data_IF_737300062608
#
_entry.id   IF_737300062608
#
_cell.length_a   1.000
_cell.length_b   1.000
_cell.length_c   1.000
_cell.angle_alpha   90.00
_cell.angle_beta   90.00
_cell.angle_gamma   90.00
#
_symmetry.space_group_name_H-M   'P 1'
#
loop_
_entity.id
_entity.type
_entity.pdbx_description
1 polymer ?
#
# COMPACT_ATOMS: atom_id res chain seq x y z
N UNK A 1 -20.63 21.68 -8.37
CA UNK A 1 -20.42 22.46 -8.96
C UNK A 1 -21.08 24.11 -9.15
N UNK A 2 -22.07 24.28 -9.45
CA UNK A 2 -23.55 25.22 -9.66
C UNK A 2 -23.54 25.73 -8.44
N UNK A 3 -23.32 24.97 -7.14
CA UNK A 3 -23.87 25.53 -5.74
C UNK A 3 -22.75 26.13 -5.56
N UNK A 4 -21.54 26.21 -5.90
CA UNK A 4 -20.14 26.91 -5.18
C UNK A 4 -20.27 27.98 -6.21
N UNK A 5 -20.10 27.97 -7.76
CA UNK A 5 -19.92 28.84 -8.61
C UNK A 5 -20.82 30.05 -8.42
N UNK A 6 -22.53 29.85 -8.09
CA UNK A 6 -23.18 30.80 -7.50
C UNK A 6 -23.12 31.32 -6.32
N UNK A 7 -22.04 31.41 -5.81
CA UNK A 7 -21.62 32.17 -4.54
C UNK A 7 -20.15 32.46 -4.75
N UNK A 8 -19.69 32.72 -6.01
CA UNK A 8 -18.52 33.00 -6.61
C UNK A 8 -17.17 32.35 -6.28
N UNK A 9 -17.25 30.76 -5.54
CA UNK A 9 -16.35 29.82 -4.68
C UNK A 9 -15.59 29.62 -6.18
N UNK A 10 -14.39 29.93 -6.56
CA UNK A 10 -13.99 28.46 -8.01
C UNK A 10 -13.64 27.24 -7.30
N UNK A 11 -14.00 26.22 -7.82
CA UNK A 11 -13.83 24.82 -7.56
C UNK A 11 -12.38 24.09 -7.82
N UNK A 12 -11.64 23.86 -7.48
CA UNK A 12 -10.64 22.52 -7.70
C UNK A 12 -11.15 21.00 -7.60
N UNK A 13 -11.34 20.40 -7.99
CA UNK A 13 -11.50 19.24 -8.60
C UNK A 13 -9.78 18.36 -8.68
N UNK A 14 -9.62 17.56 -7.80
CA UNK A 14 -8.22 16.45 -7.83
C UNK A 14 -8.44 15.71 -7.21
N UNK A 15 -7.90 14.44 -7.80
CA UNK A 15 -7.85 13.30 -7.44
C UNK A 15 -6.13 12.60 -7.52
N UNK A 16 -5.45 12.52 -6.35
CA UNK A 16 -4.29 11.87 -6.23
C UNK A 16 -3.34 11.21 -6.90
N UNK A 17 -4.48 10.31 -7.54
CA UNK A 17 -3.84 8.84 -8.45
C UNK A 17 -5.18 8.53 -8.82
N UNK A 18 -4.94 7.46 -9.88
CA UNK A 18 -5.88 6.72 -10.41
C UNK A 18 -5.64 5.00 -9.64
N UNK A 19 -6.31 4.12 -9.91
CA UNK A 19 -6.66 2.39 -9.53
C UNK A 19 -6.40 1.67 -10.98
N UNK A 20 -5.55 1.19 -11.12
CA UNK A 20 -5.46 -0.01 -12.12
C UNK A 20 -5.66 -1.44 -11.28
N UNK A 21 -6.35 -2.34 -12.52
CA UNK A 21 -6.87 -4.04 -12.12
C UNK A 21 -5.61 -4.26 -11.65
N UNK A 22 -5.63 -5.27 -10.48
CA UNK A 22 -4.93 -6.24 -10.15
C UNK A 22 -5.84 -7.71 -9.66
N UNK A 23 -5.16 -8.78 -10.08
CA UNK A 23 -5.62 -9.97 -9.86
C UNK A 23 -5.16 -11.07 -8.25
N UNK A 24 -4.37 -10.33 -7.47
CA UNK A 24 -3.30 -11.22 -6.84
C UNK A 24 -2.28 -10.46 -6.18
N UNK A 25 -1.76 -10.91 -5.11
CA UNK A 25 -0.79 -10.15 -4.30
C UNK A 25 0.41 -10.92 -4.38
N UNK A 26 1.44 -10.24 -3.79
CA UNK A 26 2.64 -10.85 -3.75
C UNK A 26 3.23 -10.54 -2.29
N UNK A 27 3.80 -11.41 -1.10
CA UNK A 27 4.17 -11.15 -0.27
C UNK A 27 5.53 -11.49 0.49
N UNK A 28 5.98 -10.00 0.37
CA UNK A 28 7.53 -10.18 0.33
C UNK A 28 8.45 -10.12 1.84
N UNK A 29 7.84 -10.01 3.06
CA UNK A 29 8.00 -10.35 3.95
C UNK A 29 8.08 -12.50 4.15
N UNK A 30 6.57 -12.90 3.60
CA UNK A 30 6.86 -14.16 3.40
C UNK A 30 8.19 -14.50 2.76
N UNK A 31 8.35 -14.09 1.33
CA UNK A 31 9.87 -14.42 0.96
C UNK A 31 11.57 -14.42 1.35
N UNK A 32 10.99 -13.37 2.47
CA UNK A 32 12.45 -13.07 3.26
C UNK A 32 12.65 -13.85 4.45
N UNK A 33 11.31 -14.45 4.77
CA UNK A 33 11.23 -15.90 5.78
C UNK A 33 11.48 -16.69 5.53
N UNK A 34 11.51 -17.30 4.11
CA UNK A 34 11.70 -18.46 3.61
C UNK A 34 13.14 -18.82 3.10
N UNK A 35 13.92 -17.09 2.70
CA UNK A 35 15.48 -17.32 3.30
C UNK A 35 16.15 -16.85 4.01
N UNK A 36 15.32 -17.11 5.30
CA UNK A 36 16.00 -16.83 6.99
C UNK A 36 16.34 -15.27 6.94
N UNK A 37 15.76 -14.13 6.34
CA UNK A 37 16.05 -13.03 6.19
C UNK A 37 15.43 -12.00 7.12
N UNK A 38 13.51 -12.66 7.07
CA UNK A 38 12.93 -12.22 8.21
C UNK A 38 13.31 -12.89 9.80
N UNK A 39 13.02 -12.28 10.64
CA UNK A 39 12.96 -12.65 12.16
C UNK A 39 11.31 -12.87 12.94
N UNK A 40 11.28 -13.83 12.95
CA UNK A 40 9.55 -13.82 13.33
C UNK A 40 10.21 -14.68 14.78
N UNK A 41 8.91 -14.75 15.69
CA UNK A 41 8.47 -15.57 16.69
C UNK A 41 7.30 -15.90 17.41
N UNK A 42 7.13 -17.07 17.74
CA UNK A 42 5.47 -17.57 18.25
C UNK A 42 5.27 -17.03 19.58
N UNK A 43 3.99 -16.27 19.76
CA UNK A 43 3.60 -15.37 20.85
C UNK A 43 2.33 -15.91 20.95
N UNK A 44 1.74 -16.41 21.93
CA UNK A 44 0.27 -17.26 22.25
C UNK A 44 -0.19 -17.80 21.10
N UNK A 45 0.63 -18.43 20.68
CA UNK A 45 0.57 -19.76 19.49
C UNK A 45 0.41 -18.58 17.82
N UNK A 46 0.37 -17.03 17.71
CA UNK A 46 0.55 -16.39 17.03
C UNK A 46 2.10 -15.86 16.80
N UNK A 47 2.62 -15.89 15.25
CA UNK A 47 3.50 -15.45 14.46
C UNK A 47 3.56 -13.94 14.62
N UNK A 48 5.08 -13.56 15.43
CA UNK A 48 5.07 -12.24 15.62
C UNK A 48 6.29 -11.90 15.06
N UNK A 49 6.13 -10.89 14.01
CA UNK A 49 7.81 -10.29 13.31
C UNK A 49 8.57 -9.48 14.05
N UNK A 50 9.58 -9.23 13.97
CA UNK A 50 10.64 -7.94 14.91
C UNK A 50 11.58 -7.52 13.50
N UNK A 51 11.03 -6.40 13.35
CA UNK A 51 11.63 -6.22 12.13
C UNK A 51 13.30 -5.77 12.52
N UNK A 52 13.50 -5.02 14.12
CA UNK A 52 14.49 -4.83 14.52
C UNK A 52 15.74 -5.59 14.37
N UNK A 53 15.17 -6.83 14.84
CA UNK A 53 15.91 -7.99 14.51
C UNK A 53 16.22 -8.70 13.11
N UNK A 54 15.71 -8.46 11.92
CA UNK A 54 15.54 -9.13 11.02
C UNK A 54 16.81 -8.44 10.09
N UNK A 55 16.88 -9.23 9.58
CA UNK A 55 18.36 -8.97 8.31
C UNK A 55 17.49 -8.13 7.24
N UNK A 56 16.45 -8.41 7.03
CA UNK A 56 15.21 -7.70 6.25
C UNK A 56 14.22 -7.66 6.06
N UNK A 57 12.96 -6.32 6.05
CA UNK A 57 11.97 -6.24 6.15
C UNK A 57 11.14 -5.50 5.05
N UNK A 58 9.97 -5.64 4.94
CA UNK A 58 9.23 -5.27 3.79
C UNK A 58 8.18 -4.36 4.40
N UNK A 59 7.94 -3.11 3.72
CA UNK A 59 6.84 -2.53 4.36
C UNK A 59 6.08 -2.42 2.98
N UNK A 60 4.59 -3.02 2.38
CA UNK A 60 3.93 -3.00 1.40
C UNK A 60 3.24 -2.05 1.65
N UNK A 61 2.31 -1.23 0.76
CA UNK A 61 1.28 -0.07 0.28
C UNK A 61 1.35 -0.17 -1.38
N UNK A 62 -0.32 -1.18 -1.58
CA UNK A 62 -0.50 -1.25 -2.85
C UNK A 62 0.72 -2.07 -4.17
N UNK A 63 1.13 -1.25 -4.85
CA UNK A 63 1.86 -1.86 -5.79
C UNK A 63 3.46 -1.31 -5.76
N UNK A 64 3.97 -0.94 -4.42
CA UNK A 64 5.15 -0.40 -4.34
C UNK A 64 5.46 -1.43 -2.53
N UNK A 65 6.78 -1.71 -2.68
CA UNK A 65 7.21 -2.18 -1.21
C UNK A 65 8.22 -1.34 -0.73
N UNK A 66 8.57 -0.79 0.10
CA UNK A 66 10.34 -0.53 0.52
C UNK A 66 10.54 -1.34 1.76
N UNK A 67 11.53 -1.88 1.07
CA UNK A 67 12.79 -3.11 1.69
C UNK A 67 13.66 -2.41 2.55
N UNK A 68 13.70 -3.00 3.93
CA UNK A 68 14.53 -2.04 5.32
C UNK A 68 15.83 -2.88 5.71
N UNK A 69 16.88 -2.81 4.99
CA UNK A 69 17.82 -3.96 5.37
C UNK A 69 18.75 -3.87 6.53
N UNK A 70 18.47 -4.41 7.45
CA UNK A 70 19.23 -4.71 9.01
C UNK A 70 20.93 -5.08 8.59
N UNK A 71 21.46 -5.08 9.74
CA UNK A 71 22.81 -5.44 9.53
C UNK A 71 22.99 -6.74 8.83
N UNK A 72 22.78 -7.80 9.09
CA UNK A 72 22.81 -9.09 7.62
C UNK A 72 22.60 -8.62 6.39
N UNK A 73 21.65 -7.92 6.33
CA UNK A 73 20.76 -7.87 5.26
C UNK A 73 21.82 -6.84 4.46
N UNK A 74 22.27 -5.85 4.80
CA UNK A 74 22.99 -4.41 4.22
C UNK A 74 24.15 -5.47 3.27
N UNK A 75 24.95 -6.91 4.17
CA UNK A 75 26.34 -7.48 3.42
C UNK A 75 25.99 -7.95 2.60
N UNK A 76 24.05 -8.48 2.37
CA UNK A 76 23.68 -9.37 1.05
C UNK A 76 22.81 -8.34 0.38
N UNK A 77 22.74 -7.06 0.35
CA UNK A 77 22.24 -6.13 -0.62
C UNK A 77 21.47 -7.02 -1.80
N UNK A 78 22.79 -7.22 -2.43
CA UNK A 78 23.05 -7.25 -3.89
C UNK A 78 22.31 -9.08 -4.24
N UNK A 79 22.06 -9.67 -3.44
CA UNK A 79 21.59 -11.24 -3.06
C UNK A 79 20.16 -11.23 -3.31
N UNK A 80 19.61 -10.13 -2.32
CA UNK A 80 18.25 -9.91 -1.66
C UNK A 80 17.73 -9.25 -3.25
N UNK A 81 18.48 -7.84 -3.62
CA UNK A 81 18.15 -7.40 -4.99
C UNK A 81 17.68 -8.43 -5.82
N UNK A 82 18.70 -9.41 -5.74
CA UNK A 82 18.54 -10.72 -7.42
C UNK A 82 16.81 -11.48 -7.15
N UNK A 83 16.85 -11.52 -5.32
CA UNK A 83 16.04 -12.75 -5.08
C UNK A 83 14.57 -12.01 -5.56
N UNK A 84 14.50 -10.28 -5.29
CA UNK A 84 13.31 -10.00 -5.94
C UNK A 84 13.06 -9.68 -7.24
N UNK A 85 14.40 -9.42 -7.92
CA UNK A 85 14.11 -9.85 -9.45
C UNK A 85 13.46 -10.58 -10.05
N UNK A 86 14.33 -11.90 -9.50
CA UNK A 86 13.45 -12.98 -9.83
C UNK A 86 12.11 -13.43 -9.72
N UNK A 87 11.63 -12.42 -8.33
CA UNK A 87 10.53 -13.55 -7.80
C UNK A 87 9.37 -12.77 -8.88
N UNK A 88 7.96 -13.97 -8.89
CA UNK A 88 7.07 -13.64 -10.22
C UNK A 88 6.06 -12.46 -9.26
N UNK A 89 6.27 -11.82 -10.70
CA UNK A 89 5.13 -10.53 -10.04
C UNK A 89 5.78 -9.30 -9.23
N UNK A 90 7.04 -9.18 -9.29
CA UNK A 90 8.07 -7.95 -9.06
C UNK A 90 8.44 -7.74 -10.55
N UNK A 91 8.19 -6.47 -10.57
CA UNK A 91 8.93 -5.76 -12.00
C UNK A 91 10.08 -5.16 -11.90
N UNK A 92 10.13 -4.03 -11.23
CA UNK A 92 11.74 -3.71 -10.55
C UNK A 92 12.20 -4.07 -9.22
N UNK A 93 13.07 -3.30 -9.54
CA UNK A 93 13.88 -3.29 -7.62
C UNK A 93 14.57 -2.46 -7.86
N UNK A 94 14.46 -1.16 -7.25
CA UNK A 94 15.27 -0.10 -6.94
C UNK A 94 16.27 -0.14 -6.12
N UNK A 95 17.35 0.54 -6.18
CA UNK A 95 18.69 0.41 -5.72
C UNK A 95 19.91 1.26 -6.36
N UNK A 96 20.44 1.79 -5.19
CA UNK A 96 21.54 3.07 -5.62
C UNK A 96 20.75 4.16 -6.32
N UNK A 97 21.49 4.17 -7.62
CA UNK A 97 21.29 5.21 -8.70
C UNK A 97 19.87 5.07 -9.02
N UNK A 98 19.33 4.22 -9.14
CA UNK A 98 17.77 3.64 -9.92
C UNK A 98 16.74 4.40 -8.80
N UNK A 99 17.08 4.10 -7.85
CA UNK A 99 16.33 4.56 -6.69
C UNK A 99 16.25 6.50 -6.78
N UNK A 100 17.47 7.03 -6.52
CA UNK A 100 17.79 8.08 -6.82
C UNK A 100 17.49 8.93 -8.20
N UNK A 101 17.48 8.38 -9.15
CA UNK A 101 15.90 8.81 -10.44
C UNK A 101 15.03 8.84 -10.38
N UNK A 102 14.05 7.68 -9.24
CA UNK A 102 13.07 7.91 -9.17
C UNK A 102 12.48 8.63 -7.69
N UNK A 103 14.00 9.59 -7.26
CA UNK A 103 13.05 10.59 -6.39
C UNK A 103 12.76 10.01 -5.01
N UNK A 104 13.54 8.64 -4.60
CA UNK A 104 13.59 7.98 -3.51
C UNK A 104 14.74 7.65 -2.86
N UNK A 105 15.71 8.42 -3.65
CA UNK A 105 17.11 8.69 -2.16
C UNK A 105 16.51 9.78 -1.05
N UNK A 106 15.61 9.07 -0.49
CA UNK A 106 15.63 9.77 1.08
C UNK A 106 15.80 8.41 2.45
N UNK A 107 16.05 9.03 3.50
CA UNK A 107 16.46 8.23 4.53
C UNK A 107 15.35 7.47 5.12
N UNK A 108 14.32 8.01 4.85
CA UNK A 108 12.96 7.46 4.82
C UNK A 108 12.01 6.03 3.86
N UNK A 109 12.66 6.32 2.50
CA UNK A 109 13.00 5.62 1.44
C UNK A 109 13.44 4.11 2.41
N UNK A 110 13.14 2.60 1.89
CA UNK A 110 13.52 1.69 1.90
C UNK A 110 14.87 1.70 1.11
N UNK A 111 16.07 0.50 1.80
CA UNK A 111 17.27 0.59 0.71
C UNK A 111 17.23 0.11 -0.26
N UNK A 112 15.93 -0.93 -0.46
CA UNK A 112 15.12 -1.18 -1.82
C UNK A 112 13.71 -1.10 -2.02
N UNK A 113 13.74 -1.25 -3.34
CA UNK A 113 11.75 -0.35 -3.21
C UNK A 113 11.68 -0.91 -4.79
N UNK A 114 10.67 -2.00 -4.34
CA UNK A 114 10.21 -3.11 -4.97
C UNK A 114 8.73 -2.17 -5.79
N UNK A 115 8.95 -2.45 -7.01
CA UNK A 115 7.47 -2.29 -7.49
C UNK A 115 6.66 -3.34 -8.42
N UNK A 116 5.83 -3.45 -8.03
CA UNK A 116 5.01 -4.84 -8.49
C UNK A 116 4.59 -5.24 -10.05
N UNK A 117 4.55 -6.13 -10.60
CA UNK A 117 3.82 -6.23 -12.17
C UNK A 117 2.73 -5.18 -12.25
N UNK A 118 1.94 -5.20 -13.03
CA UNK A 118 1.07 -4.40 -13.02
C UNK A 118 -0.59 -4.82 -12.35
N UNK A 119 -0.65 -6.33 -12.47
CA UNK A 119 -1.87 -7.04 -12.24
C UNK A 119 -2.10 -7.26 -10.58
N UNK A 120 -0.44 -7.05 -10.19
CA UNK A 120 0.23 -7.28 -8.48
C UNK A 120 -0.37 -5.89 -7.78
N UNK A 121 -0.41 -6.61 -6.61
CA UNK A 121 0.15 -5.43 -5.56
C UNK A 121 1.10 -6.25 -4.60
N UNK A 122 1.21 -6.04 -3.49
CA UNK A 122 2.00 -6.56 -2.13
C UNK A 122 1.19 -6.26 -0.68
N UNK A 123 1.25 -7.78 -0.03
CA UNK A 123 1.04 -7.80 1.15
C UNK A 123 1.89 -7.57 2.12
N UNK A 124 1.72 -7.43 2.78
CA UNK A 124 2.70 -7.27 4.41
C UNK A 124 2.84 -8.47 5.15
N UNK A 125 2.14 -9.87 4.23
CA UNK A 125 1.91 -11.12 5.34
C UNK A 125 3.55 -11.89 5.37
N UNK A 126 3.64 -12.49 6.00
CA UNK A 126 5.03 -13.05 6.70
C UNK A 126 4.64 -14.49 7.27
N UNK A 127 3.25 -15.05 7.42
CA UNK A 127 2.63 -16.47 7.56
C UNK A 127 2.40 -17.48 6.66
N UNK A 128 2.88 -18.73 6.84
CA UNK A 128 2.51 -19.35 5.79
C UNK A 128 1.01 -20.35 6.45
N UNK A 129 0.75 -20.02 7.41
CA UNK A 129 -0.97 -20.75 8.05
C UNK A 129 -1.08 -19.61 8.48
N UNK A 130 -2.42 -19.29 8.09
CA UNK A 130 -3.15 -18.43 8.28
C UNK A 130 -3.98 -18.42 9.76
N UNK A 131 -4.09 -19.71 10.70
CA UNK A 131 -4.30 -20.49 11.74
C UNK A 131 -3.36 -19.58 12.85
N UNK A 132 -1.74 -19.19 12.10
CA UNK A 132 -1.25 -18.19 13.07
C UNK A 132 -0.86 -16.83 12.82
N UNK A 133 -2.08 -16.65 12.23
CA UNK A 133 -1.71 -14.86 11.71
C UNK A 133 -1.74 -14.14 12.78
N UNK A 134 -1.03 -12.93 12.79
CA UNK A 134 -1.61 -11.79 14.16
C UNK A 134 -2.78 -11.82 14.46
N UNK A 135 -3.12 -11.30 15.84
CA UNK A 135 -4.70 -11.40 15.77
C UNK A 135 -5.29 -9.81 15.40
N UNK A 136 -4.60 -9.07 15.53
CA UNK A 136 -4.75 -7.87 14.64
C UNK A 136 -5.03 -7.87 12.88
N UNK A 137 -4.52 -9.08 12.53
CA UNK A 137 -4.73 -8.83 11.09
C UNK A 137 -6.09 -9.04 10.42
N UNK A 138 -6.91 -9.68 11.00
CA UNK A 138 -8.73 -9.84 10.55
C UNK A 138 -9.05 -8.25 11.05
N UNK A 139 -8.25 -7.25 11.92
CA UNK A 139 -9.37 -6.23 11.97
C UNK A 139 -8.60 -5.15 11.40
N UNK A 140 -8.97 -3.78 11.56
CA UNK A 140 -8.45 -2.51 10.73
C UNK A 140 -7.32 -2.02 12.24
N UNK A 141 -6.27 -2.54 12.09
CA UNK A 141 -5.22 -1.96 12.95
C UNK A 141 -4.02 -1.12 12.07
N UNK A 142 -3.96 -0.10 11.60
CA UNK A 142 -2.95 0.45 10.53
C UNK A 142 -1.62 0.88 11.49
N UNK A 143 -2.21 0.62 13.17
CA UNK A 143 -0.63 0.67 13.82
C UNK A 143 0.37 -0.39 14.43
N UNK A 144 -0.23 -1.60 13.99
CA UNK A 144 0.14 -2.71 14.07
C UNK A 144 0.72 -3.60 12.24
N UNK A 145 -0.03 -3.05 11.54
CA UNK A 145 -0.19 -3.60 10.26
C UNK A 145 1.74 -3.05 9.58
N UNK A 146 2.46 -3.46 8.99
CA UNK A 146 3.93 -3.22 8.61
C UNK A 146 3.29 -2.64 7.16
N UNK A 147 2.47 -1.84 6.90
CA UNK A 147 2.28 -1.06 5.58
C UNK A 147 0.60 -0.95 5.32
N UNK A 148 -0.25 -0.80 4.28
CA UNK A 148 -1.30 -0.88 3.90
C UNK A 148 -1.87 -2.11 3.90
N UNK A 149 -3.38 -2.53 4.06
CA UNK A 149 -3.83 -3.83 4.15
C UNK A 149 -5.46 -3.26 3.11
N UNK A 150 -5.16 -3.65 2.21
CA UNK A 150 -6.41 -2.91 1.50
C UNK A 150 -7.92 -3.97 1.08
N UNK A 151 -7.32 -5.46 2.39
CA UNK A 151 -8.38 -6.19 2.50
C UNK A 151 -8.67 -5.85 3.05
N UNK A 152 -8.88 -4.52 4.44
CA UNK A 152 -9.26 -3.73 5.56
C UNK A 152 -11.15 -2.95 4.64
N UNK A 153 -10.66 -2.92 3.55
CA UNK A 153 -12.25 -2.26 2.77
C UNK A 153 -13.04 -3.35 2.98
N UNK A 154 -12.72 -4.73 3.24
CA UNK A 154 -14.02 -5.95 2.82
C UNK A 154 -14.26 -6.29 3.98
N UNK A 155 -15.23 -6.75 4.18
CA UNK A 155 -15.80 -8.43 5.05
C UNK A 155 -15.68 -9.02 4.82
N UNK A 156 -15.10 -10.15 5.30
CA UNK A 156 -14.92 -11.58 5.01
C UNK A 156 -15.94 -12.59 4.65
N UNK A 157 -15.87 -12.81 3.08
CA UNK A 157 -17.02 -13.66 2.54
C UNK A 157 -17.08 -14.87 2.94
N UNK A 158 -16.46 -15.62 4.02
CA UNK A 158 -16.66 -16.55 5.07
C UNK A 158 -17.53 -16.34 6.08
N UNK A 159 -17.60 -15.04 6.74
CA UNK A 159 -18.60 -15.39 7.35
C UNK A 159 -20.56 -15.20 7.04
N UNK A 160 -20.53 -16.23 7.51
CA UNK A 160 -22.10 -16.55 7.03
C UNK A 160 -23.12 -15.34 7.31
N UNK A 161 -22.80 -14.57 8.47
CA UNK A 161 -24.23 -13.59 8.93
C UNK A 161 -23.38 -12.77 9.16
N UNK A 162 -22.54 -11.26 8.21
CA UNK A 162 -22.07 -10.77 8.82
C UNK A 162 -22.49 -9.22 10.20
N UNK A 163 -23.66 -9.27 9.74
CA UNK A 163 -24.60 -8.02 10.33
C UNK A 163 -24.19 -9.27 11.73
N UNK A 164 -24.90 -9.74 12.05
CA UNK A 164 -25.01 -10.89 13.26
C UNK A 164 -23.60 -10.91 13.92
N UNK A 165 -22.62 -11.13 13.09
CA UNK A 165 -21.11 -11.52 13.57
C UNK A 165 -20.83 -9.94 14.07
N UNK A 166 -20.96 -9.24 13.47
CA UNK A 166 -20.38 -7.57 14.04
C UNK A 166 -21.13 -7.32 15.37
N UNK A 167 -22.40 -7.33 15.18
CA UNK A 167 -23.57 -7.16 15.97
C UNK A 167 -23.44 -7.67 17.71
N UNK A 168 -22.58 -9.31 17.63
CA UNK A 168 -22.09 -9.56 18.94
C UNK A 168 -21.24 -9.32 19.73
N UNK A 169 -20.02 -9.08 18.49
CA UNK A 169 -18.89 -8.61 18.95
C UNK A 169 -19.22 -7.04 19.56
N UNK A 170 -19.80 -5.97 19.29
CA UNK A 170 -20.09 -5.00 19.38
C UNK A 170 -20.95 -4.89 20.86
N UNK A 171 -21.70 -5.78 21.07
CA UNK A 171 -23.04 -6.11 22.58
C UNK A 171 -21.64 -6.52 23.56
N UNK A 172 -20.28 -7.40 23.09
CA UNK A 172 -19.71 -8.09 23.79
C UNK A 172 -18.43 -6.85 24.61
N UNK A 173 -18.21 -6.17 23.49
CA UNK A 173 -17.09 -5.28 23.86
C UNK A 173 -18.25 -4.26 24.98
N UNK A 174 -19.23 -3.83 24.31
CA UNK A 174 -20.35 -2.62 25.59
C UNK A 174 -20.15 -3.46 26.53
N UNK A 175 -20.51 -4.84 26.81
CA UNK A 175 -20.13 -5.57 28.25
C UNK A 175 -18.75 -5.71 29.23
N UNK A 176 -18.17 -5.26 28.44
CA UNK A 176 -16.51 -5.17 29.72
C UNK A 176 -15.50 -6.36 28.44
N UNK A 177 -15.73 -6.97 27.61
CA UNK A 177 -14.98 -8.26 26.90
C UNK A 177 -14.36 -7.57 26.58
N UNK A 178 -12.82 -8.33 26.35
CA UNK A 178 -11.80 -7.86 25.53
C UNK A 178 -12.54 -8.48 24.23
N UNK A 179 -12.94 -7.73 23.29
CA UNK A 179 -13.22 -8.39 21.97
C UNK A 179 -12.44 -7.80 20.62
N UNK A 180 -12.30 -8.56 19.78
CA UNK A 180 -11.88 -7.93 18.51
C UNK A 180 -13.13 -7.40 17.41
N UNK A 181 -12.58 -7.00 16.56
CA UNK A 181 -13.92 -6.80 15.41
C UNK A 181 -12.70 -7.52 14.01
N UNK A 182 -12.89 -8.73 14.49
CA UNK A 182 -11.97 -10.06 13.69
C UNK A 182 -12.94 -10.46 12.07
N UNK A 183 -13.29 -9.25 11.20
CA UNK A 183 -14.68 -9.61 10.44
C UNK A 183 -13.34 -9.19 9.15
N UNK A 184 -12.28 -9.11 8.87
CA UNK A 184 -11.53 -8.78 7.95
C UNK A 184 -11.10 -9.99 7.01
N UNK A 185 -11.02 -10.26 6.16
CA UNK A 185 -10.90 -11.31 5.14
C UNK A 185 -9.36 -11.48 4.87
N UNK A 186 -8.97 -12.83 4.61
CA UNK A 186 -6.99 -12.88 4.21
C UNK A 186 -6.47 -13.56 2.63
N UNK A 187 -7.86 -13.19 2.39
CA UNK A 187 -7.82 -13.69 0.44
C UNK A 187 -7.49 -12.35 -0.10
N UNK A 188 -6.29 -12.63 -0.55
CA UNK A 188 -6.07 -11.37 -1.56
C UNK A 188 -6.56 -11.17 -3.02
N UNK A 189 -7.00 -11.97 -3.23
CA UNK A 189 -7.73 -11.60 -4.93
C UNK A 189 -8.95 -10.99 -4.79
N UNK A 190 -9.41 -10.72 -3.57
CA UNK A 190 -10.77 -9.70 -3.06
C UNK A 190 -10.44 -8.19 -3.68
N UNK A 191 -8.98 -8.10 -3.74
CA UNK A 191 -8.69 -6.89 -3.76
C UNK A 191 -8.10 -6.65 -5.26
N UNK A 192 -9.11 -6.08 -6.05
CA UNK A 192 -9.74 -5.90 -7.81
C UNK A 192 -8.65 -4.68 -8.12
N UNK A 193 -8.61 -3.83 -7.38
CA UNK A 193 -7.99 -2.22 -8.08
C UNK A 193 -6.61 -1.99 -6.75
N UNK A 194 -5.78 -1.48 -7.41
CA UNK A 194 -4.33 -1.26 -6.72
C UNK A 194 -3.57 0.09 -7.52
N UNK A 195 -2.69 0.80 -6.82
CA UNK A 195 -2.14 1.96 -7.25
C UNK A 195 -0.39 1.97 -7.05
N UNK A 196 0.15 2.73 -6.96
CA UNK A 196 1.44 3.59 -6.79
C UNK A 196 2.70 3.29 -7.76
N UNK A 197 2.38 2.51 -9.19
CA UNK A 197 3.31 2.70 -10.15
C UNK A 197 3.26 3.90 -10.92
N UNK A 198 4.17 4.60 -11.54
CA UNK A 198 4.17 5.31 -12.62
C UNK A 198 4.18 5.45 -14.03
N UNK A 199 4.21 4.28 -14.18
CA UNK A 199 3.50 3.76 -15.50
C UNK A 199 2.75 3.02 -16.30
N UNK A 200 1.55 4.44 -15.67
CA UNK A 200 0.15 4.03 -15.72
C UNK A 200 -0.38 4.06 -17.26
N UNK A 201 -0.82 3.43 -18.11
CA UNK A 201 -1.32 3.69 -19.17
C UNK A 201 -2.30 4.75 -19.46
N UNK A 202 -2.42 5.39 -20.77
CA UNK A 202 -3.41 6.65 -20.37
C UNK A 202 -4.95 6.12 -19.85
N UNK A 203 -5.09 7.15 -19.36
CA UNK A 203 -6.96 6.73 -18.69
C UNK A 203 -7.08 6.21 -17.03
N UNK A 204 -6.05 5.93 -16.59
CA UNK A 204 -5.29 5.82 -15.13
C UNK A 204 -5.42 6.55 -14.48
N UNK A 205 -4.85 7.52 -14.63
CA UNK A 205 -4.15 9.26 -14.25
C UNK A 205 -5.13 9.74 -13.30
N UNK A 206 -4.59 10.77 -12.10
CA UNK A 206 -5.42 11.61 -11.43
C UNK A 206 -5.87 11.91 -12.31
N UNK A 207 -7.36 12.63 -11.86
CA UNK A 207 -8.00 13.88 -12.25
C UNK A 207 -7.67 14.96 -11.87
N UNK A 208 -7.59 16.37 -12.62
CA UNK A 208 -7.39 18.10 -12.33
C UNK A 208 -8.39 18.11 -12.91
N UNK A 209 -9.49 18.88 -12.35
CA UNK A 209 -10.85 19.81 -12.92
C UNK A 209 -10.60 20.87 -12.50
N UNK A 210 -10.27 21.94 -12.96
CA UNK A 210 -10.22 23.30 -12.72
C UNK A 210 -10.06 24.83 -13.86
N UNK A 211 -10.50 25.99 -13.42
CA UNK A 211 -10.92 26.80 -14.57
C UNK A 211 -8.88 27.22 -15.10
N UNK A 212 -8.54 27.36 -13.87
CA UNK A 212 -6.92 27.58 -13.94
C UNK A 212 -6.20 26.53 -14.41
N UNK A 213 -6.44 25.61 -14.83
CA UNK A 213 -5.61 24.82 -15.53
C UNK A 213 -6.15 24.24 -16.35
N UNK A 214 -7.20 25.16 -17.25
CA UNK A 214 -7.60 25.46 -19.18
C UNK A 214 -6.42 26.02 -19.58
N UNK A 215 -5.49 27.15 -18.84
CA UNK A 215 -4.04 27.94 -19.45
C UNK A 215 -2.69 26.61 -19.17
N UNK A 216 -2.75 25.49 -18.48
CA UNK A 216 -1.88 24.73 -18.13
C UNK A 216 -2.04 23.81 -19.31
N UNK A 217 -3.17 23.43 -20.45
CA UNK A 217 -3.22 22.63 -21.36
C UNK A 217 -2.21 22.63 -22.64
N UNK A 218 -0.59 22.78 -22.72
CA UNK A 218 -0.10 23.00 -23.22
C UNK A 218 0.26 22.49 -24.97
N UNK A 219 -0.42 21.69 -25.27
CA UNK A 219 -0.93 20.41 -26.49
C UNK A 219 -0.07 19.42 -26.02
N UNK A 220 0.13 19.21 -25.14
CA UNK A 220 1.03 17.62 -24.53
C UNK A 220 -0.09 16.97 -23.56
N UNK A 221 -1.00 15.85 -24.39
CA UNK A 221 -1.98 15.05 -23.74
C UNK A 221 -3.03 15.23 -22.60
N UNK A 222 -3.04 16.70 -22.26
CA UNK A 222 -3.76 17.03 -21.14
C UNK A 222 -2.67 16.68 -19.68
N UNK A 223 -1.55 16.05 -19.84
CA UNK A 223 -1.13 16.07 -18.64
C UNK A 223 -0.36 17.25 -18.00
N UNK A 224 -0.78 17.21 -16.29
CA UNK A 224 0.06 17.78 -15.73
C UNK A 224 0.70 17.09 -14.55
N UNK A 225 1.89 17.51 -14.35
CA UNK A 225 2.41 17.18 -12.95
C UNK A 225 1.47 17.24 -11.64
N UNK A 226 1.92 16.13 -11.07
CA UNK A 226 1.17 16.50 -9.66
C UNK A 226 1.47 17.52 -8.66
N UNK A 227 2.97 17.64 -9.19
CA UNK A 227 3.79 19.13 -8.01
C UNK A 227 2.83 20.36 -8.41
N UNK A 228 2.42 20.16 -9.82
CA UNK A 228 1.42 21.62 -10.18
C UNK A 228 0.49 22.12 -9.57
N UNK A 229 -0.06 20.95 -8.57
CA UNK A 229 -1.39 21.15 -8.43
C UNK A 229 -1.48 22.32 -7.19
N UNK A 230 -0.19 22.29 -6.51
CA UNK A 230 0.05 23.47 -5.28
C UNK A 230 -0.23 24.79 -6.12
N UNK A 231 0.74 24.91 -7.18
CA UNK A 231 0.88 26.00 -7.82
C UNK A 231 -0.22 27.02 -8.08
N UNK A 232 -1.08 25.79 -9.00
CA UNK A 232 -1.79 26.15 -9.64
C UNK A 232 -3.37 26.23 -8.38
N UNK A 233 -3.33 25.71 -7.30
CA UNK A 233 -4.44 25.99 -6.15
C UNK A 233 -4.35 27.68 -5.54
N UNK A 234 -2.84 27.71 -5.24
CA UNK A 234 -1.74 29.46 -4.92
C UNK A 234 -2.40 30.07 -6.17
N UNK A 235 -2.01 29.86 -7.00
CA UNK A 235 -2.63 30.97 -8.42
C UNK A 235 -4.04 31.22 -8.51
N UNK A 236 -5.23 30.52 -8.12
CA UNK A 236 -6.54 30.29 -8.09
C UNK A 236 -7.25 30.87 -7.00
N UNK A 237 -6.18 31.30 -5.70
CA UNK A 237 -6.51 31.82 -4.44
C UNK A 237 -6.10 33.30 -4.24
N UNK A 238 -4.81 33.64 -4.99
CA UNK A 238 -4.29 34.76 -4.36
C UNK A 238 -3.93 35.71 -5.84
N UNK A 239 -4.38 35.37 -7.28
CA UNK A 239 -4.18 35.79 -8.79
C UNK A 239 -5.01 36.69 -8.86
#
# INVERSE_FOLDING_TARGET
>A
LEHFTSRGVEPILVSEYGIVPVTDAVAPNRILRDVGLLYWREEQGREMVDPGTSGAFAVADHQVAHVRLGRSGLARRDEIAALFASTAGVAQVLQGEERAAAALDHPRAGDLVLVSERDRWFTHDWWHDDAKMPDFQRTVDIHRKPGYDPRELFIDPAIRFPKLAIGSRLIRKKLGFRTLLDVIPTDPTLVRGSHGRIDQGLGWDGVLVADAAANLDDDSDGRVPCTAVRDLALGTMFG
#
